data_IF_845520775039
#
_entry.id   IF_845520775039
#
_cell.length_a   1.000
_cell.length_b   1.000
_cell.length_c   1.000
_cell.angle_alpha   90.00
_cell.angle_beta   90.00
_cell.angle_gamma   90.00
#
_symmetry.space_group_name_H-M   'P 1'
#
loop_
_entity.id
_entity.type
_entity.pdbx_description
1 polymer ?
#
# COMPACT_ATOMS: atom_id res chain seq x y z
N UNK A 1 -5.31 11.73 -13.38
CA UNK A 1 -5.18 12.18 -12.16
C UNK A 1 -4.28 10.89 -12.04
N UNK A 2 -3.17 11.21 -11.15
CA UNK A 2 -2.35 10.01 -10.92
C UNK A 2 -2.87 9.58 -8.98
N UNK A 3 -3.30 8.18 -8.82
CA UNK A 3 -3.90 8.24 -7.85
C UNK A 3 -2.70 7.65 -6.76
N UNK A 4 -2.79 8.74 -5.39
CA UNK A 4 -1.51 8.39 -4.61
C UNK A 4 -1.32 7.09 -3.76
N UNK A 5 -0.38 6.82 -4.36
CA UNK A 5 0.15 5.06 -3.35
C UNK A 5 -0.90 5.06 -1.97
N UNK A 6 -0.78 6.09 -1.20
CA UNK A 6 -1.40 5.79 -0.13
C UNK A 6 -3.26 5.63 -0.18
N UNK A 7 -3.19 7.06 -1.31
CA UNK A 7 -4.94 6.62 -1.39
C UNK A 7 -5.20 4.74 -1.81
N UNK A 8 -4.85 4.25 -2.74
CA UNK A 8 -4.71 2.92 -3.24
C UNK A 8 -4.44 2.22 -2.00
N UNK A 9 -3.90 2.42 -1.14
CA UNK A 9 -3.64 1.59 0.15
C UNK A 9 -5.11 1.73 1.03
N UNK A 10 -5.36 2.89 1.11
CA UNK A 10 -6.44 3.28 2.12
C UNK A 10 -7.58 2.54 1.07
N UNK A 11 -8.23 2.75 0.22
CA UNK A 11 -8.96 1.85 -0.14
C UNK A 11 -8.51 0.23 -0.53
N UNK A 12 -7.35 0.05 -0.85
CA UNK A 12 -7.43 -1.71 -0.04
C UNK A 12 -7.36 -2.42 1.02
N UNK A 13 -7.26 -1.36 2.33
CA UNK A 13 -8.03 -1.71 3.48
C UNK A 13 -9.03 -1.70 3.43
N UNK A 14 -9.62 -1.01 3.24
CA UNK A 14 -11.26 -0.64 3.86
C UNK A 14 -12.19 -1.84 2.67
N UNK A 15 -11.59 -2.33 1.59
CA UNK A 15 -11.72 -3.41 1.15
C UNK A 15 -11.78 -4.89 1.62
N UNK A 16 -10.89 -4.87 1.76
CA UNK A 16 -10.61 -6.44 2.37
C UNK A 16 -10.85 -6.38 3.96
N UNK A 17 -11.15 -5.31 4.68
CA UNK A 17 -11.29 -5.37 5.56
C UNK A 17 -10.19 -5.02 6.74
N UNK A 18 -9.09 -4.63 6.27
CA UNK A 18 -7.81 -4.78 6.56
C UNK A 18 -6.97 -3.51 7.51
N UNK A 19 -6.98 -3.77 8.74
CA UNK A 19 -6.35 -2.32 9.48
C UNK A 19 -5.30 -2.23 9.30
N UNK A 20 -4.47 -0.73 9.41
CA UNK A 20 -3.26 -0.01 9.07
C UNK A 20 -1.81 -1.08 9.49
N UNK A 21 -2.71 -1.75 10.76
CA UNK A 21 -1.18 -2.49 11.73
C UNK A 21 -1.72 -3.70 11.19
N UNK A 22 -2.81 -4.23 10.77
CA UNK A 22 -2.37 -5.28 10.18
C UNK A 22 -1.17 -5.34 8.55
N UNK A 23 -2.27 -4.62 7.75
CA UNK A 23 -1.12 -4.09 6.77
C UNK A 23 0.44 -3.60 6.86
N UNK A 24 0.70 -3.00 8.06
CA UNK A 24 2.08 -3.10 8.05
C UNK A 24 3.05 -4.31 8.53
N UNK A 25 2.12 -5.05 9.20
CA UNK A 25 2.80 -6.42 9.32
C UNK A 25 2.40 -7.44 8.37
N UNK A 26 1.87 -7.33 7.11
CA UNK A 26 1.96 -7.99 5.62
C UNK A 26 3.04 -7.60 5.25
N UNK A 27 2.95 -6.37 4.97
CA UNK A 27 4.41 -5.58 4.62
C UNK A 27 6.00 -6.23 5.31
N UNK A 28 5.35 -6.57 6.05
CA UNK A 28 6.80 -6.49 7.20
C UNK A 28 7.33 -5.24 7.34
N UNK A 29 6.58 -4.28 7.90
CA UNK A 29 7.41 -2.82 8.06
C UNK A 29 6.60 -2.53 9.81
N UNK A 30 7.70 -1.74 10.30
CA UNK A 30 7.29 -1.62 11.43
C UNK A 30 6.14 -0.61 11.45
N UNK A 31 5.14 -0.62 12.27
CA UNK A 31 3.77 0.13 11.96
C UNK A 31 4.08 1.79 12.45
N UNK A 32 4.42 2.61 13.27
CA UNK A 32 5.19 3.66 13.43
C UNK A 32 5.63 4.14 12.40
N UNK A 33 6.67 3.63 11.95
CA UNK A 33 7.17 4.16 10.33
C UNK A 33 5.93 3.86 9.18
N UNK A 34 5.26 3.05 9.01
CA UNK A 34 4.34 2.60 8.46
C UNK A 34 3.57 3.56 8.27
N UNK A 35 2.76 4.04 9.75
CA UNK A 35 2.06 5.01 9.92
C UNK A 35 1.99 6.56 9.55
N UNK A 36 3.15 6.90 9.76
CA UNK A 36 4.46 7.93 9.72
C UNK A 36 3.99 8.36 7.67
N UNK A 37 4.44 7.17 7.25
CA UNK A 37 4.14 7.30 5.66
C UNK A 37 2.96 7.51 5.24
N UNK A 38 2.27 6.56 5.54
CA UNK A 38 0.54 6.83 5.29
C UNK A 38 0.20 8.46 5.63
N UNK A 39 0.44 8.68 6.70
CA UNK A 39 -0.09 10.22 7.43
C UNK A 39 0.86 11.21 6.26
N UNK A 40 1.79 10.95 5.32
CA UNK A 40 2.87 11.42 4.74
C UNK A 40 3.94 12.59 5.14
N UNK A 41 4.38 12.01 6.11
CA UNK A 41 5.41 12.77 7.15
C UNK A 41 6.43 11.85 6.40
N UNK A 42 6.58 10.91 5.90
CA UNK A 42 7.73 9.92 4.95
C UNK A 42 7.00 10.29 3.65
N UNK A 43 7.81 10.24 3.00
CA UNK A 43 8.22 9.69 1.11
C UNK A 43 7.96 7.81 0.88
N UNK A 44 7.48 7.63 0.41
CA UNK A 44 7.48 5.66 0.42
C UNK A 44 8.48 5.85 -0.49
N UNK A 45 9.74 4.50 -0.13
CA UNK A 45 10.60 4.35 -0.52
C UNK A 45 10.22 3.16 -1.82
N UNK A 46 11.56 3.31 -2.78
CA UNK A 46 11.20 2.33 -3.85
C UNK A 46 10.78 0.87 -3.29
N UNK A 47 11.97 0.31 -2.09
CA UNK A 47 11.47 -0.74 -1.76
C UNK A 47 9.78 -1.19 -1.05
N UNK A 48 9.51 -0.33 -0.44
CA UNK A 48 8.05 -0.31 0.28
C UNK A 48 6.81 -0.39 -0.94
N UNK A 49 7.29 0.50 -1.98
CA UNK A 49 6.41 0.18 -3.58
C UNK A 49 6.09 -1.17 -4.00
N UNK A 50 7.31 -1.41 -4.28
CA UNK A 50 7.48 -2.51 -4.73
C UNK A 50 6.71 -4.08 -4.06
N UNK A 51 7.13 -4.04 -2.64
CA UNK A 51 6.00 -4.73 -1.41
C UNK A 51 4.47 -4.33 -1.55
N UNK A 52 4.00 -3.17 -1.87
CA UNK A 52 2.72 -2.78 -2.01
C UNK A 52 2.06 -3.50 -3.91
N UNK A 53 3.02 -2.92 -4.71
CA UNK A 53 2.82 -3.60 -6.07
C UNK A 53 2.69 -5.27 -5.68
N UNK A 54 3.17 -6.61 -4.88
CA UNK A 54 3.69 -7.54 -4.68
C UNK A 54 2.50 -7.81 -3.88
N UNK A 55 2.18 -6.82 -2.70
CA UNK A 55 0.89 -7.35 -1.87
C UNK A 55 -0.20 -7.26 -2.57
N UNK A 56 -0.48 -6.25 -3.64
CA UNK A 56 -2.02 -6.49 -4.65
C UNK A 56 -2.04 -7.34 -5.74
N UNK A 57 -0.91 -8.16 -6.15
CA UNK A 57 -0.67 -9.12 -6.75
C UNK A 57 -1.33 -10.72 -6.22
N UNK A 58 -0.69 -10.40 -4.91
CA UNK A 58 -1.29 -11.21 -4.26
C UNK A 58 -2.71 -11.28 -3.52
N UNK A 59 -3.43 -10.40 -3.52
CA UNK A 59 -4.63 -10.63 -3.15
C UNK A 59 -5.33 -10.35 -4.96
N UNK A 60 -5.00 -9.84 -5.69
CA UNK A 60 -5.70 -9.73 -6.93
C UNK A 60 -6.28 -8.70 -7.11
N UNK A 61 -5.55 -7.39 -6.43
CA UNK A 61 -6.00 -6.16 -6.16
C UNK A 61 -5.70 -5.38 -7.56
N UNK A 62 -5.95 -5.59 -8.81
CA UNK A 62 -5.69 -5.44 -10.12
C UNK A 62 -6.37 -3.67 -10.29
N UNK A 63 -6.55 -3.38 -9.68
CA UNK A 63 -7.14 -1.86 -9.82
C UNK A 63 -6.58 -0.79 -8.72
N UNK A 64 -5.56 -2.06 -7.94
CA UNK A 64 -4.65 -1.11 -7.61
C UNK A 64 -3.42 -0.23 -8.51
N UNK A 65 -3.18 -1.16 -9.64
CA UNK A 65 -2.15 -1.54 -10.08
C UNK A 65 -2.90 -0.67 -11.45
N UNK A 66 -1.74 -0.26 -12.46
CA UNK A 66 -1.95 0.17 -13.61
C UNK A 66 -1.90 -0.61 -15.01
N UNK A 67 -2.22 -0.36 -16.18
CA UNK A 67 -2.23 -1.33 -17.50
C UNK A 67 -1.55 -1.98 -17.75
N UNK A 68 -0.13 -2.13 -16.98
CA UNK A 68 1.36 -2.46 -17.41
C UNK A 68 1.38 -3.10 -15.85
N UNK A 69 0.97 -3.45 -15.06
CA UNK A 69 0.79 -4.00 -13.65
C UNK A 69 1.50 -3.45 -12.65
N UNK A 70 1.65 -2.16 -12.65
CA UNK A 70 2.23 -1.13 -11.73
C UNK A 70 1.87 -0.58 -10.75
N UNK A 71 2.39 0.21 -9.83
CA UNK A 71 1.40 1.10 -8.79
C UNK A 71 1.48 2.59 -9.71
#
# INVERSE_FOLDING_TARGET
MVTDVRQKLMLFMRENNITQKELAKELNYNYEHFNAVMAGKYTVSNRLYQEIENLFRRYGYDKGLDDRGRL
#
